data_IF_649716721420
#
_entry.id   IF_649716721420
#
_cell.length_a   1.000
_cell.length_b   1.000
_cell.length_c   1.000
_cell.angle_alpha   90.00
_cell.angle_beta   90.00
_cell.angle_gamma   90.00
#
_symmetry.space_group_name_H-M   'P 1'
#
loop_
_entity.id
_entity.type
_entity.pdbx_description
1 polymer ?
#
# COMPACT_ATOMS: atom_id res chain seq x y z
N UNK A 1 -3.94 0.42 -11.00
CA UNK A 1 -3.97 1.18 -12.50
C UNK A 1 -4.54 2.69 -11.97
N UNK A 2 -4.53 3.84 -13.03
CA UNK A 2 -5.07 4.97 -12.60
C UNK A 2 -5.37 5.53 -14.34
N UNK A 3 -6.51 6.56 -14.13
CA UNK A 3 -6.87 7.38 -15.35
C UNK A 3 -6.57 9.07 -14.45
N UNK A 4 -5.84 9.54 -15.98
CA UNK A 4 -5.71 10.97 -15.35
C UNK A 4 -6.13 12.26 -16.80
N UNK A 5 -7.23 12.73 -15.79
CA UNK A 5 -7.81 13.98 -16.90
C UNK A 5 -7.18 15.16 -16.87
N UNK A 6 -6.52 15.80 -17.54
CA UNK A 6 -6.20 17.37 -17.79
C UNK A 6 -6.97 17.82 -18.45
N UNK A 7 -7.39 19.46 -17.57
CA UNK A 7 -7.89 20.13 -18.03
C UNK A 7 -7.45 21.32 -19.08
N UNK A 8 -8.43 21.48 -20.64
CA UNK A 8 -7.58 21.94 -21.52
C UNK A 8 -6.96 23.54 -21.24
N UNK A 9 -6.87 24.31 -20.00
CA UNK A 9 -6.68 25.36 -19.27
C UNK A 9 -4.93 25.14 -19.03
N UNK A 10 -4.95 23.47 -18.53
CA UNK A 10 -3.56 23.32 -18.20
C UNK A 10 -3.36 23.71 -16.25
N UNK A 11 -4.38 24.48 -16.23
CA UNK A 11 -4.23 25.09 -14.46
C UNK A 11 -4.99 24.42 -13.67
N UNK A 12 -5.36 22.89 -14.23
CA UNK A 12 -5.39 21.65 -12.88
C UNK A 12 -5.68 20.32 -13.44
N UNK A 13 -5.87 19.52 -12.86
CA UNK A 13 -5.88 18.20 -13.41
C UNK A 13 -6.83 17.26 -12.27
N UNK A 14 -7.34 16.38 -12.29
CA UNK A 14 -7.99 15.51 -12.13
C UNK A 14 -7.30 14.08 -12.02
N UNK A 15 -6.96 12.81 -11.04
CA UNK A 15 -6.21 11.65 -11.22
C UNK A 15 -7.19 11.11 -10.42
N UNK A 16 -7.70 9.34 -11.49
CA UNK A 16 -8.74 8.37 -10.29
C UNK A 16 -7.43 7.03 -10.54
N UNK A 17 -7.19 6.38 -9.47
CA UNK A 17 -6.72 5.35 -9.31
C UNK A 17 -7.04 4.13 -8.70
N UNK A 18 -6.81 3.07 -8.27
CA UNK A 18 -7.11 2.30 -7.62
C UNK A 18 -5.64 1.07 -7.70
N UNK A 19 -5.19 0.71 -6.36
CA UNK A 19 -3.98 0.58 -5.71
C UNK A 19 -4.72 -1.05 -5.45
N UNK A 20 -3.73 -2.24 -5.36
CA UNK A 20 -3.59 -3.83 -5.18
C UNK A 20 -5.37 -4.02 -6.13
N UNK A 21 -5.39 -3.91 -7.34
CA UNK A 21 -6.51 -4.09 -8.41
C UNK A 21 -7.34 -5.62 -7.88
N UNK A 22 -6.64 -6.60 -8.09
CA UNK A 22 -7.26 -7.54 -7.75
C UNK A 22 -7.19 -7.82 -6.01
N UNK A 23 -7.14 -7.33 -5.29
CA UNK A 23 -7.28 -7.34 -3.58
C UNK A 23 -6.25 -8.49 -3.38
N UNK A 24 -5.30 -8.99 -3.94
CA UNK A 24 -4.37 -9.81 -3.38
C UNK A 24 -3.52 -9.50 -1.83
N UNK A 25 -3.82 -10.53 -1.07
CA UNK A 25 -3.33 -10.67 0.35
C UNK A 25 -2.08 -11.10 0.20
N UNK A 26 -0.99 -10.30 0.49
CA UNK A 26 0.29 -10.60 0.89
C UNK A 26 1.40 -10.08 1.75
N UNK A 27 2.23 -10.70 2.30
CA UNK A 27 2.98 -10.40 3.22
C UNK A 27 4.07 -9.43 2.95
N UNK A 28 3.85 -8.28 3.52
CA UNK A 28 5.25 -7.51 3.53
C UNK A 28 6.24 -7.50 4.35
N UNK A 29 6.41 -8.00 5.56
CA UNK A 29 7.44 -8.46 6.67
C UNK A 29 6.36 -9.06 7.50
N UNK A 30 7.81 -10.60 8.18
CA UNK A 30 7.77 -11.50 9.22
C UNK A 30 8.77 -11.06 9.86
N UNK A 31 8.52 -10.54 11.10
CA UNK A 31 9.14 -10.88 12.77
C UNK A 31 9.08 -12.60 13.02
N UNK A 32 10.14 -13.19 13.33
CA UNK A 32 9.89 -14.53 13.36
C UNK A 32 10.56 -14.30 14.96
N UNK A 33 9.89 -14.62 15.97
CA UNK A 33 10.07 -14.02 17.51
C UNK A 33 9.71 -15.77 18.47
N UNK A 34 9.67 -16.53 17.20
CA UNK A 34 9.68 -18.32 17.70
C UNK A 34 10.76 -19.20 18.29
N UNK A 35 11.92 -18.08 17.74
CA UNK A 35 13.24 -19.01 17.91
C UNK A 35 13.45 -18.92 20.10
N UNK A 36 14.23 -19.67 20.13
CA UNK A 36 14.89 -19.42 21.50
C UNK A 36 16.20 -18.60 22.14
N UNK A 37 16.52 -18.73 23.11
CA UNK A 37 17.63 -17.66 23.16
C UNK A 37 19.02 -17.52 22.58
N UNK A 38 19.68 -18.54 21.48
CA UNK A 38 20.30 -18.57 20.79
C UNK A 38 19.96 -18.32 19.38
N UNK A 39 18.85 -18.47 19.22
CA UNK A 39 18.96 -17.87 18.08
C UNK A 39 17.52 -16.47 17.63
N UNK A 40 17.60 -15.85 18.35
CA UNK A 40 17.05 -14.74 18.83
C UNK A 40 15.29 -14.64 18.92
N UNK A 41 14.77 -15.81 19.55
CA UNK A 41 13.30 -15.47 19.46
C UNK A 41 13.38 -15.88 20.77
N UNK A 42 11.59 -15.02 21.34
CA UNK A 42 11.74 -15.64 22.87
C UNK A 42 10.56 -15.62 22.95
N UNK A 43 9.48 -15.56 22.54
CA UNK A 43 8.20 -15.63 22.67
C UNK A 43 7.56 -16.95 21.81
N UNK A 44 7.70 -17.38 21.17
CA UNK A 44 7.02 -18.24 20.16
C UNK A 44 6.16 -17.98 19.36
N UNK A 45 6.31 -16.36 19.02
CA UNK A 45 5.58 -15.89 18.03
C UNK A 45 6.28 -15.29 16.87
N UNK A 46 5.45 -15.41 15.57
CA UNK A 46 5.40 -14.71 14.59
C UNK A 46 4.43 -13.88 14.14
N UNK A 47 5.30 -12.55 13.80
CA UNK A 47 4.22 -11.32 13.73
C UNK A 47 4.29 -11.19 12.18
N UNK A 48 3.10 -11.24 11.60
CA UNK A 48 3.08 -10.83 10.24
C UNK A 48 2.46 -9.42 9.43
N UNK A 49 3.39 -8.98 8.67
CA UNK A 49 2.65 -7.85 8.28
C UNK A 49 2.35 -7.55 7.23
N UNK A 50 0.80 -7.58 6.98
CA UNK A 50 0.18 -7.63 5.73
C UNK A 50 0.68 -6.40 4.98
N UNK A 51 0.40 -6.44 3.27
CA UNK A 51 0.55 -5.46 2.60
C UNK A 51 -1.06 -5.11 2.84
N UNK A 52 -1.16 -3.63 1.80
CA UNK A 52 -2.28 -3.04 1.70
C UNK A 52 -3.34 -3.41 0.83
N UNK A 53 -4.38 -3.07 1.33
CA UNK A 53 -5.57 -4.14 0.78
C UNK A 53 -6.05 -3.45 -0.74
N UNK A 54 -6.97 -3.99 -1.19
CA UNK A 54 -7.58 -2.86 -2.34
C UNK A 54 -7.76 -1.63 -1.73
N UNK A 55 -7.23 -0.58 -2.83
CA UNK A 55 -7.81 1.13 -2.13
C UNK A 55 -7.89 1.46 -3.40
N UNK A 56 -8.86 2.78 -3.70
CA UNK A 56 -8.84 3.26 -4.59
C UNK A 56 -9.05 4.92 -4.07
N UNK A 57 -8.87 5.74 -4.90
CA UNK A 57 -8.45 7.42 -4.57
C UNK A 57 -8.33 8.01 -5.74
N UNK A 58 -8.92 10.00 -5.68
CA UNK A 58 -9.12 10.27 -6.37
C UNK A 58 -8.14 12.27 -5.96
N UNK A 59 -7.17 12.11 -7.12
CA UNK A 59 -6.67 13.39 -6.87
C UNK A 59 -7.03 14.24 -7.45
N UNK A 60 -6.91 15.91 -6.87
CA UNK A 60 -6.96 17.02 -7.51
C UNK A 60 -6.12 18.19 -7.30
N UNK A 61 -5.60 18.31 -8.51
CA UNK A 61 -4.35 19.29 -8.52
C UNK A 61 -4.41 20.83 -9.11
N UNK A 62 -4.33 21.28 -8.65
CA UNK A 62 -4.73 23.05 -8.89
C UNK A 62 -3.38 24.02 -9.20
N UNK A 63 -3.34 24.37 -10.01
CA UNK A 63 -1.89 25.44 -10.33
C UNK A 63 -2.46 26.94 -10.57
N UNK A 64 -2.05 28.07 -9.61
CA UNK A 64 -2.11 29.03 -9.48
C UNK A 64 -0.86 30.17 -9.75
#
# INVERSE_FOLDING_TARGET
ASVTWIAPSENWSVRGFVQNMFDQQYIVQTFDLSGNLTNGGLFGLVEQYYGRPRMWGVNLNVAF
#
